data_IF_546348401962
#
_entry.id   IF_546348401962
#
_cell.length_a   1.000
_cell.length_b   1.000
_cell.length_c   1.000
_cell.angle_alpha   90.00
_cell.angle_beta   90.00
_cell.angle_gamma   90.00
#
_symmetry.space_group_name_H-M   'P 1'
#
loop_
_entity.id
_entity.type
_entity.pdbx_description
1 polymer ?
#
# COMPACT_ATOMS: atom_id res chain seq x y z
N UNK A 1 19.59 -7.20 63.75
CA UNK A 1 19.88 -8.25 62.63
C UNK A 1 19.14 -9.06 62.68
N UNK A 2 17.97 -9.07 61.64
CA UNK A 2 18.27 -8.82 60.26
C UNK A 2 16.76 -7.38 59.47
N UNK A 3 17.46 -6.96 58.34
CA UNK A 3 16.75 -5.79 58.02
C UNK A 3 16.44 -6.66 57.15
N UNK A 4 15.00 -6.51 56.89
CA UNK A 4 13.76 -6.49 55.61
C UNK A 4 13.47 -5.62 54.35
N UNK A 5 14.35 -5.21 53.16
CA UNK A 5 14.09 -3.96 52.46
C UNK A 5 12.53 -4.32 51.98
N UNK A 6 12.54 -3.28 51.33
CA UNK A 6 11.34 -2.68 50.81
C UNK A 6 11.07 -3.34 49.57
N UNK A 7 9.66 -3.81 49.75
CA UNK A 7 8.79 -3.76 48.79
C UNK A 7 8.40 -3.12 48.02
N UNK A 8 8.65 -2.76 46.67
CA UNK A 8 8.48 -1.90 45.59
C UNK A 8 7.01 -2.24 44.89
N UNK A 9 6.36 -1.81 45.08
CA UNK A 9 4.85 -2.06 44.52
C UNK A 9 4.99 -1.47 42.66
N UNK A 10 5.68 -2.14 41.85
CA UNK A 10 5.24 -1.85 40.97
C UNK A 10 3.87 -1.66 39.76
N UNK A 11 3.98 -0.44 40.01
CA UNK A 11 2.92 0.29 39.71
C UNK A 11 2.61 0.17 37.85
N UNK A 12 3.29 -0.34 37.32
CA UNK A 12 2.86 -0.57 35.63
C UNK A 12 1.79 0.42 35.52
N UNK A 13 1.52 1.35 35.12
CA UNK A 13 0.08 1.65 34.54
C UNK A 13 -0.30 0.70 32.86
N UNK A 14 -1.25 0.51 33.36
CA UNK A 14 -1.93 -0.07 31.89
C UNK A 14 -2.03 0.70 30.82
N UNK A 15 -2.00 0.79 29.56
CA UNK A 15 -2.07 1.57 28.78
C UNK A 15 -3.48 1.67 28.29
N UNK A 16 -4.48 1.69 28.64
CA UNK A 16 -5.79 1.87 28.08
C UNK A 16 -5.49 3.23 27.22
N UNK A 17 -5.43 3.05 25.89
CA UNK A 17 -6.43 4.00 24.90
C UNK A 17 -6.10 4.56 24.02
N UNK A 18 -4.95 4.06 23.29
CA UNK A 18 -4.56 4.97 22.08
C UNK A 18 -4.93 4.24 20.83
N UNK A 19 -6.10 3.67 20.88
CA UNK A 19 -6.82 3.32 19.06
C UNK A 19 -6.45 4.99 18.44
N UNK A 20 -5.64 4.55 17.54
CA UNK A 20 -5.85 5.32 16.03
C UNK A 20 -4.28 5.25 15.42
N UNK A 21 -4.27 3.92 14.65
CA UNK A 21 -3.29 3.89 13.87
C UNK A 21 -3.46 2.50 13.37
N UNK A 22 -4.54 2.47 12.30
CA UNK A 22 -4.57 1.30 11.06
C UNK A 22 -3.74 1.62 10.21
N UNK A 23 -2.43 1.51 10.28
CA UNK A 23 -1.04 1.62 9.76
C UNK A 23 -0.88 0.13 9.95
N UNK A 24 -0.68 -0.39 8.23
CA UNK A 24 -0.11 -1.42 8.40
C UNK A 24 1.32 -1.66 8.79
N UNK A 25 1.83 -2.54 9.52
CA UNK A 25 3.18 -2.69 10.06
C UNK A 25 3.78 -2.52 8.66
N UNK A 26 5.23 -1.41 9.31
CA UNK A 26 5.53 -0.64 7.97
C UNK A 26 6.57 -1.21 6.86
N UNK A 27 7.28 -2.82 7.31
CA UNK A 27 7.29 -3.36 6.93
C UNK A 27 6.73 -4.28 5.54
N UNK A 28 5.39 -4.33 6.23
CA UNK A 28 4.52 -4.99 4.93
C UNK A 28 4.65 -3.83 3.91
N UNK A 29 4.27 -2.46 4.47
CA UNK A 29 4.28 -1.53 2.84
C UNK A 29 5.36 -1.70 2.29
N UNK A 30 6.24 -1.58 2.88
CA UNK A 30 7.65 -1.33 2.42
C UNK A 30 8.40 -2.87 1.89
N UNK A 31 7.67 -3.86 1.96
CA UNK A 31 7.92 -5.48 1.42
C UNK A 31 6.98 -5.14 -0.11
N UNK A 32 5.95 -4.64 0.05
CA UNK A 32 4.49 -4.76 -1.12
C UNK A 32 5.51 -3.28 -2.34
N UNK A 33 6.08 -2.19 -2.06
CA UNK A 33 6.42 -1.63 -2.90
C UNK A 33 8.03 -2.13 -3.43
N UNK A 34 8.62 -2.77 -2.36
CA UNK A 34 9.61 -3.54 -3.00
C UNK A 34 9.75 -4.35 -4.26
N UNK A 35 8.32 -5.47 -4.21
CA UNK A 35 7.50 -6.30 -5.18
C UNK A 35 7.24 -5.47 -6.33
N UNK A 36 6.96 -4.42 -6.04
CA UNK A 36 6.48 -3.03 -7.62
C UNK A 36 7.95 -2.43 -8.14
N UNK A 37 8.74 -2.37 -7.30
CA UNK A 37 9.79 -1.79 -8.02
C UNK A 37 10.69 -3.21 -8.94
N UNK A 38 10.46 -4.58 -8.53
CA UNK A 38 11.41 -5.39 -8.98
C UNK A 38 10.10 -6.02 -10.21
N UNK A 39 9.08 -5.92 -9.98
CA UNK A 39 8.19 -5.41 -11.55
C UNK A 39 8.47 -4.68 -12.45
N UNK A 40 8.71 -3.58 -12.08
CA UNK A 40 9.37 -2.29 -13.00
C UNK A 40 10.42 -2.31 -13.76
N UNK A 41 11.51 -3.49 -12.77
CA UNK A 41 12.87 -3.61 -13.18
C UNK A 41 12.67 -4.53 -14.08
N UNK A 42 11.70 -5.59 -13.89
CA UNK A 42 11.25 -6.70 -15.09
C UNK A 42 11.11 -6.34 -16.24
N UNK A 43 10.66 -5.16 -16.63
CA UNK A 43 9.84 -4.91 -17.78
C UNK A 43 10.67 -5.18 -18.86
N UNK A 44 10.45 -5.62 -20.28
CA UNK A 44 10.99 -6.02 -21.28
C UNK A 44 11.40 -4.21 -21.96
N UNK A 45 12.23 -3.96 -22.79
CA UNK A 45 12.86 -2.69 -22.91
C UNK A 45 11.52 -1.79 -24.12
N UNK A 46 11.15 -2.66 -24.89
CA UNK A 46 10.33 -2.58 -25.79
C UNK A 46 8.48 -2.27 -25.43
N UNK A 47 8.35 -2.75 -24.46
CA UNK A 47 6.95 -2.34 -23.72
C UNK A 47 6.62 -1.05 -23.90
N UNK A 48 5.19 -0.92 -24.16
CA UNK A 48 5.04 0.67 -24.22
C UNK A 48 4.80 1.45 -22.94
N UNK A 49 4.66 2.50 -22.75
CA UNK A 49 4.55 2.96 -21.24
C UNK A 49 3.55 3.10 -20.52
N UNK A 50 2.18 3.18 -21.57
CA UNK A 50 0.71 2.50 -21.19
C UNK A 50 0.51 1.35 -20.27
N UNK A 51 1.28 0.57 -21.02
CA UNK A 51 1.32 -1.03 -21.04
C UNK A 51 1.86 -1.35 -19.02
N UNK A 52 2.87 -0.33 -19.39
CA UNK A 52 4.09 -0.44 -17.79
C UNK A 52 2.78 0.00 -16.60
N UNK A 53 2.16 1.26 -17.36
CA UNK A 53 1.17 1.89 -16.03
C UNK A 53 0.21 0.89 -15.91
N UNK A 54 -0.26 0.37 -16.86
CA UNK A 54 -1.28 -0.53 -16.38
C UNK A 54 -1.08 -1.75 -16.17
N UNK A 55 0.17 -2.55 -16.20
CA UNK A 55 0.29 -3.56 -15.45
C UNK A 55 0.64 -3.20 -13.93
N UNK A 56 1.48 -2.01 -13.84
CA UNK A 56 1.74 -1.56 -12.37
C UNK A 56 0.62 -1.53 -11.70
N UNK A 57 -1.03 -0.59 -12.07
CA UNK A 57 -2.20 -0.41 -11.31
C UNK A 57 -2.75 -1.38 -11.16
N UNK A 58 -2.40 -2.78 -12.32
CA UNK A 58 -2.76 -4.33 -11.57
C UNK A 58 -2.34 -4.76 -10.43
N UNK A 59 -0.90 -4.25 -10.68
CA UNK A 59 0.02 -4.98 -9.21
C UNK A 59 -0.23 -4.18 -7.89
N UNK A 60 -0.37 -3.06 -8.15
CA UNK A 60 -1.10 -1.82 -6.66
C UNK A 60 -2.15 -2.88 -6.50
N UNK A 61 -3.21 -2.95 -7.16
CA UNK A 61 -4.21 -3.80 -6.69
C UNK A 61 -4.31 -4.95 -6.06
N UNK A 62 -3.37 -5.63 -7.03
CA UNK A 62 -3.22 -7.29 -6.17
C UNK A 62 -2.65 -6.96 -4.87
N UNK A 63 -1.84 -5.88 -4.59
CA UNK A 63 -0.84 -5.60 -3.22
C UNK A 63 -1.88 -4.92 -2.09
N UNK A 64 -2.99 -5.04 -2.43
CA UNK A 64 -3.81 -4.19 -1.76
C UNK A 64 -4.10 -2.41 -1.63
N UNK A 65 -3.17 -2.13 -2.98
CA UNK A 65 -3.43 -0.56 -2.55
C UNK A 65 -4.99 -0.59 -3.59
N UNK A 66 -5.96 -0.23 -2.72
CA UNK A 66 -7.19 -0.32 -3.51
C UNK A 66 -8.00 0.97 -3.63
N UNK A 67 -7.36 2.08 -3.22
CA UNK A 67 -7.77 3.39 -3.93
C UNK A 67 -7.45 3.96 -4.26
N UNK A 68 -8.10 4.59 -5.65
CA UNK A 68 -7.23 5.69 -6.54
C UNK A 68 -6.22 6.85 -6.14
N UNK A 69 -6.51 7.10 -5.20
CA UNK A 69 -4.97 8.28 -4.33
C UNK A 69 -4.21 7.42 -3.85
N UNK A 70 -3.91 5.88 -3.25
CA UNK A 70 -3.25 5.26 -2.89
C UNK A 70 -2.58 4.43 -4.13
N UNK A 71 -3.22 4.22 -5.46
CA UNK A 71 -2.72 3.41 -5.98
C UNK A 71 -1.75 4.54 -6.68
N UNK A 72 -2.54 5.37 -7.40
CA UNK A 72 -1.71 6.88 -8.25
C UNK A 72 -0.38 7.26 -7.47
N UNK A 73 -0.77 7.44 -6.07
CA UNK A 73 0.62 7.82 -5.03
C UNK A 73 1.62 7.05 -5.14
N UNK A 74 1.25 5.13 -5.50
CA UNK A 74 1.99 4.24 -5.26
C UNK A 74 3.26 4.64 -6.94
N UNK A 75 2.33 4.12 -7.82
CA UNK A 75 2.78 4.83 -9.09
C UNK A 75 3.64 5.98 -9.51
N UNK A 76 3.34 6.83 -8.60
CA UNK A 76 4.33 7.94 -8.36
C UNK A 76 5.83 8.14 -7.95
N UNK A 77 5.89 7.06 -7.02
CA UNK A 77 6.80 6.83 -5.68
C UNK A 77 7.72 5.91 -6.76
N UNK A 78 7.00 4.89 -7.53
CA UNK A 78 7.65 4.25 -8.46
C UNK A 78 8.21 4.87 -10.06
N UNK A 79 8.19 6.21 -9.88
CA UNK A 79 8.97 7.71 -11.10
C UNK A 79 7.91 7.59 -12.24
N UNK A 80 6.30 6.92 -12.11
CA UNK A 80 5.42 7.23 -12.97
C UNK A 80 4.77 8.71 -12.64
N UNK A 81 3.83 9.42 -14.00
CA UNK A 81 3.13 10.49 -13.72
C UNK A 81 2.18 10.32 -13.18
N UNK A 82 1.75 10.45 -12.15
CA UNK A 82 0.24 10.50 -11.55
C UNK A 82 -0.87 10.66 -12.24
N UNK A 83 -0.76 12.00 -12.55
CA UNK A 83 -2.30 12.25 -13.47
C UNK A 83 -2.10 11.29 -14.43
N UNK A 84 -0.95 10.97 -15.47
CA UNK A 84 -1.25 9.82 -16.27
C UNK A 84 -1.61 8.85 -15.70
N UNK A 85 -1.29 8.20 -14.46
CA UNK A 85 -1.65 7.17 -13.87
C UNK A 85 -3.15 6.86 -13.45
N UNK A 86 -3.82 8.36 -12.80
CA UNK A 86 -5.11 8.61 -12.67
C UNK A 86 -6.09 8.40 -14.03
N UNK A 87 -5.54 8.57 -15.21
CA UNK A 87 -5.91 8.56 -16.30
C UNK A 87 -6.44 7.09 -17.21
N UNK A 88 -5.04 6.24 -16.25
CA UNK A 88 -5.18 5.30 -17.16
C UNK A 88 -6.01 4.09 -16.11
N UNK A 89 -5.72 4.62 -14.35
CA UNK A 89 -7.04 3.84 -14.11
C UNK A 89 -8.63 4.41 -14.37
N UNK A 90 -8.66 5.44 -14.87
CA UNK A 90 -10.28 5.92 -15.37
C UNK A 90 -10.36 4.86 -16.37
N UNK A 91 -10.12 5.26 -17.07
CA UNK A 91 -10.25 4.37 -18.91
C UNK A 91 -10.09 3.15 -18.53
N UNK A 92 -9.53 2.05 -17.86
CA UNK A 92 -9.55 0.76 -17.44
C UNK A 92 -11.02 0.52 -16.42
N UNK A 93 -11.55 1.79 -15.85
CA UNK A 93 -12.45 1.12 -14.95
C UNK A 93 -13.60 0.26 -15.75
N UNK A 94 -14.30 -0.76 -15.68
CA UNK A 94 -15.08 -1.66 -16.20
C UNK A 94 -14.65 -2.34 -17.30
N UNK A 95 -13.83 -2.27 -17.28
CA UNK A 95 -12.78 -3.32 -18.37
C UNK A 95 -11.54 -4.55 -17.68
N UNK A 96 -10.85 -3.34 -16.79
CA UNK A 96 -9.47 -4.42 -16.22
C UNK A 96 -9.85 -4.38 -14.40
N UNK A 97 -10.47 -3.42 -14.09
CA UNK A 97 -10.94 -3.02 -12.62
C UNK A 97 -12.52 -2.82 -12.59
N UNK A 98 -13.24 -3.41 -10.98
CA UNK A 98 -14.13 -2.76 -10.76
C UNK A 98 -14.02 -1.73 -9.64
N UNK A 99 -14.82 -0.81 -9.84
CA UNK A 99 -15.07 0.21 -8.42
C UNK A 99 -16.06 -0.12 -7.61
N UNK A 100 -15.81 -0.83 -6.29
CA UNK A 100 -17.10 -0.85 -5.58
C UNK A 100 -17.53 0.26 -4.87
N UNK A 101 -18.81 0.00 -4.14
CA UNK A 101 -19.72 1.26 -3.50
C UNK A 101 -18.79 1.85 -2.56
N UNK A 102 -17.25 1.40 -1.77
CA UNK A 102 -16.34 1.87 -1.08
C UNK A 102 -15.65 2.99 -1.96
N UNK A 103 -15.49 3.07 -3.27
CA UNK A 103 -14.67 3.21 -3.81
C UNK A 103 -13.20 2.55 -4.14
N UNK A 104 -13.23 0.93 -3.87
CA UNK A 104 -12.10 0.48 -3.71
C UNK A 104 -12.46 -0.20 -5.53
N UNK A 105 -11.33 -0.94 -5.87
CA UNK A 105 -10.88 -1.23 -7.30
C UNK A 105 -10.39 -2.45 -6.89
N UNK A 106 -10.76 -3.52 -7.75
CA UNK A 106 -10.62 -4.40 -7.64
C UNK A 106 -11.01 -5.27 -9.09
N UNK A 107 -9.21 -6.25 -9.03
CA UNK A 107 -8.51 -6.84 -10.06
C UNK A 107 -10.19 -7.34 -11.49
N UNK A 108 -10.55 -7.57 -12.25
CA UNK A 108 -11.08 -8.24 -13.27
C UNK A 108 -10.64 -9.15 -14.21
N UNK A 109 -9.36 -9.05 -14.12
CA UNK A 109 -8.32 -10.20 -15.02
C UNK A 109 -7.56 -11.02 -14.13
#
# INVERSE_FOLDING_TARGET
MISAKDIVVDVTPLPATAMLATDAPRHDVDAKFQRLRQLKEGFPTEINKHDRVLILISACVDEGFVTGPRITGAIAQLGFNRQHAGIMLQEGCGQRWIKDEKGNFLNLL
#
